data_IF_834421849238
#
_entry.id   IF_834421849238
#
_cell.length_a   1.000
_cell.length_b   1.000
_cell.length_c   1.000
_cell.angle_alpha   90.00
_cell.angle_beta   90.00
_cell.angle_gamma   90.00
#
_symmetry.space_group_name_H-M   'P 1'
#
loop_
_entity.id
_entity.type
_entity.pdbx_description
1 polymer ?
#
# COMPACT_ATOMS: atom_id res chain seq x y z
N UNK A 1 -10.87 5.79 -12.00
CA UNK A 1 -9.28 5.57 -10.86
C UNK A 1 -10.01 4.96 -9.60
N UNK A 2 -9.09 4.16 -9.00
CA UNK A 2 -9.64 3.21 -7.71
C UNK A 2 -7.59 4.27 -6.98
N UNK A 3 -8.45 4.26 -5.84
CA UNK A 3 -7.28 5.52 -4.83
C UNK A 3 -7.28 4.59 -3.36
N UNK A 4 -6.33 4.11 -2.32
CA UNK A 4 -6.26 3.73 -1.41
C UNK A 4 -5.70 4.19 -0.54
N UNK A 5 -6.51 4.84 0.54
CA UNK A 5 -5.95 5.33 1.60
C UNK A 5 -5.53 4.03 2.87
N UNK A 6 -4.35 4.41 3.54
CA UNK A 6 -3.70 3.96 4.95
C UNK A 6 -3.94 5.14 6.26
N UNK A 7 -4.61 4.22 7.36
CA UNK A 7 -3.67 5.06 8.28
C UNK A 7 -2.34 5.68 8.54
N UNK A 8 -2.21 6.90 8.62
CA UNK A 8 -0.71 7.59 8.93
C UNK A 8 0.03 7.35 9.68
N UNK A 9 -0.21 6.45 10.97
CA UNK A 9 1.09 5.74 11.84
C UNK A 9 1.29 4.74 11.00
N UNK A 10 0.61 3.70 10.19
CA UNK A 10 1.01 2.46 10.04
C UNK A 10 1.58 2.86 8.64
N UNK A 11 1.49 4.31 7.67
CA UNK A 11 2.11 4.54 6.64
C UNK A 11 3.46 4.82 6.83
N UNK A 12 3.28 5.81 7.97
CA UNK A 12 4.75 6.42 8.79
C UNK A 12 5.48 4.84 8.95
N UNK A 13 5.07 3.80 9.89
CA UNK A 13 6.02 2.95 10.16
C UNK A 13 6.48 1.93 9.30
N UNK A 14 5.45 1.90 7.78
CA UNK A 14 5.91 1.09 6.88
C UNK A 14 7.02 1.63 5.95
N UNK A 15 6.97 3.16 5.91
CA UNK A 15 7.71 3.93 5.12
C UNK A 15 8.82 4.08 5.46
N UNK A 16 8.89 4.27 6.82
CA UNK A 16 10.49 4.20 7.87
C UNK A 16 11.48 3.01 7.33
N UNK A 17 10.75 1.56 7.43
CA UNK A 17 11.29 0.28 7.09
C UNK A 17 11.69 0.05 5.76
N UNK A 18 10.65 0.49 4.88
CA UNK A 18 11.10 1.06 3.37
C UNK A 18 12.38 1.65 3.34
N UNK A 19 12.29 2.72 3.47
CA UNK A 19 13.70 3.30 3.52
C UNK A 19 14.81 2.99 3.76
N UNK A 20 14.82 2.31 5.19
CA UNK A 20 15.80 1.04 5.35
C UNK A 20 16.73 0.64 4.40
N UNK A 21 15.58 -0.55 3.78
CA UNK A 21 15.75 -1.51 3.03
C UNK A 21 15.76 -1.23 1.75
N UNK A 22 15.47 -0.27 1.08
CA UNK A 22 15.02 0.16 -0.42
C UNK A 22 16.27 1.11 -0.57
N UNK A 23 17.26 0.66 -1.21
CA UNK A 23 18.85 2.02 -1.16
C UNK A 23 18.83 2.89 -2.22
N UNK A 24 17.20 2.63 -2.91
CA UNK A 24 16.86 4.26 -3.71
C UNK A 24 16.36 5.31 -3.27
N UNK A 25 16.35 5.11 -2.09
CA UNK A 25 15.92 6.48 -1.08
C UNK A 25 17.09 6.38 0.28
N UNK A 26 17.39 8.04 0.25
CA UNK A 26 18.05 8.85 1.29
C UNK A 26 18.04 7.68 2.37
N UNK A 27 18.55 7.40 3.60
CA UNK A 27 18.91 6.84 5.31
C UNK A 27 17.81 7.33 5.72
N UNK A 28 16.89 6.94 6.02
CA UNK A 28 15.84 7.62 6.66
C UNK A 28 16.01 8.19 8.14
N UNK A 29 17.35 7.86 9.24
CA UNK A 29 18.19 8.37 9.97
C UNK A 29 17.13 7.48 11.03
N UNK A 30 17.02 7.69 12.60
CA UNK A 30 16.37 7.21 13.40
C UNK A 30 15.01 7.35 13.21
N UNK A 31 13.97 6.60 13.87
CA UNK A 31 12.19 6.37 13.70
C UNK A 31 11.95 8.16 14.45
N UNK A 32 12.59 8.98 15.11
CA UNK A 32 11.94 10.30 15.72
C UNK A 32 12.39 11.30 14.55
N UNK A 33 13.47 11.17 14.20
CA UNK A 33 13.89 12.09 12.86
C UNK A 33 12.93 11.64 11.61
N UNK A 34 12.76 10.19 11.24
CA UNK A 34 11.86 10.40 10.20
C UNK A 34 10.44 10.61 10.50
N UNK A 35 10.17 10.46 12.33
CA UNK A 35 8.68 10.96 11.61
C UNK A 35 8.27 12.17 11.79
N UNK A 36 9.33 13.08 12.02
CA UNK A 36 9.26 14.47 12.05
C UNK A 36 9.05 15.29 10.55
N UNK A 37 10.36 14.12 9.70
CA UNK A 37 10.38 14.41 8.32
C UNK A 37 9.03 14.04 7.93
N UNK A 38 8.19 12.90 8.00
CA UNK A 38 7.22 12.68 7.95
C UNK A 38 5.67 13.38 7.85
N UNK A 39 5.45 13.84 8.97
CA UNK A 39 4.76 15.21 9.61
C UNK A 39 4.80 16.08 8.83
N UNK A 40 5.86 16.34 8.65
CA UNK A 40 6.17 17.61 7.86
C UNK A 40 6.35 17.59 6.17
N UNK A 41 5.65 16.81 5.61
CA UNK A 41 5.54 16.57 4.17
C UNK A 41 7.06 16.18 3.60
N UNK A 42 8.27 15.76 4.63
CA UNK A 42 9.78 16.35 4.20
C UNK A 42 10.30 14.77 3.59
N UNK A 43 9.54 14.18 3.01
CA UNK A 43 9.77 12.41 2.59
C UNK A 43 9.37 12.72 1.03
N UNK A 44 9.84 11.80 -0.03
CA UNK A 44 9.07 11.14 -0.96
C UNK A 44 8.11 11.64 -0.75
N UNK A 45 7.46 11.96 -2.23
CA UNK A 45 6.03 12.22 -2.50
C UNK A 45 5.32 12.93 -1.93
N UNK A 46 5.96 13.49 -0.71
CA UNK A 46 5.49 14.94 0.01
C UNK A 46 4.43 14.66 1.16
N UNK A 47 3.84 15.25 1.52
CA UNK A 47 2.40 15.32 2.40
C UNK A 47 1.42 14.07 2.45
N UNK A 48 1.32 13.32 3.03
CA UNK A 48 0.55 12.47 3.34
C UNK A 48 -0.79 12.44 3.28
N UNK A 49 -1.05 13.87 4.09
CA UNK A 49 -2.33 14.74 4.73
C UNK A 49 -2.63 15.11 3.27
N UNK A 50 -1.86 16.11 2.95
CA UNK A 50 -2.58 16.64 1.38
C UNK A 50 -2.73 15.87 -0.09
N UNK A 51 -2.11 14.49 0.17
CA UNK A 51 -2.18 13.75 -0.13
C UNK A 51 -3.59 13.24 -0.30
N UNK A 52 -3.70 12.32 0.56
CA UNK A 52 -5.11 11.61 1.04
C UNK A 52 -6.20 12.40 1.24
N UNK A 53 -6.51 13.81 1.72
CA UNK A 53 -7.21 14.95 1.80
C UNK A 53 -7.46 14.99 0.10
N UNK A 54 -6.89 15.68 -0.92
CA UNK A 54 -6.50 16.02 -2.03
C UNK A 54 -7.65 15.10 -3.29
N UNK A 55 -7.40 13.77 -2.88
CA UNK A 55 -8.08 12.65 -3.22
C UNK A 55 -9.05 12.41 -3.25
N UNK A 56 -9.91 12.81 -1.55
CA UNK A 56 -10.93 12.39 -1.04
C UNK A 56 -11.65 13.47 -1.54
N UNK A 57 -11.36 14.78 -1.60
CA UNK A 57 -12.23 16.18 -2.15
C UNK A 57 -12.14 15.70 -3.48
N UNK A 58 -11.43 15.66 -4.41
CA UNK A 58 -11.72 14.74 -5.89
C UNK A 58 -12.72 14.08 -6.25
N UNK A 59 -12.70 13.31 -5.19
CA UNK A 59 -13.89 12.29 -5.24
C UNK A 59 -15.30 12.11 -5.59
N UNK A 60 -15.72 13.41 -5.18
CA UNK A 60 -17.09 14.15 -5.69
C UNK A 60 -16.81 14.98 -7.36
N UNK A 61 -15.94 15.26 -7.67
CA UNK A 61 -15.59 15.93 -9.10
C UNK A 61 -15.16 14.55 -9.85
N UNK A 62 -14.74 13.44 -9.59
CA UNK A 62 -14.31 12.73 -10.65
C UNK A 62 -14.72 10.97 -10.19
N UNK A 63 -14.86 9.91 -11.23
CA UNK A 63 -15.03 8.70 -11.00
C UNK A 63 -13.94 8.09 -10.27
N UNK A 64 -14.25 8.24 -8.93
CA UNK A 64 -12.89 7.32 -8.30
C UNK A 64 -13.73 6.66 -7.05
N UNK A 65 -13.13 5.34 -7.18
CA UNK A 65 -13.21 4.51 -5.87
C UNK A 65 -12.47 4.39 -4.94
N UNK A 66 -12.86 5.55 -3.79
CA UNK A 66 -11.98 5.29 -2.59
C UNK A 66 -11.89 4.70 -1.85
N UNK A 67 -11.26 3.63 -1.18
CA UNK A 67 -10.69 2.63 -0.77
C UNK A 67 -10.15 2.81 0.77
N UNK A 68 -10.32 1.62 1.36
CA UNK A 68 -9.44 1.50 2.53
C UNK A 68 -8.30 0.58 3.07
N UNK A 69 -7.29 0.62 3.32
CA UNK A 69 -6.63 -0.40 3.63
C UNK A 69 -7.22 -1.37 4.89
N UNK A 70 -7.21 -1.02 5.37
CA UNK A 70 -8.04 -1.63 7.37
C UNK A 70 -9.20 -1.82 6.48
N UNK A 71 -10.55 -1.44 5.41
CA UNK A 71 -11.85 -2.47 5.20
C UNK A 71 -11.15 -3.50 4.59
N UNK A 72 -9.66 -3.53 3.31
CA UNK A 72 -9.86 -4.17 2.41
C UNK A 72 -8.56 -6.00 3.32
N UNK A 73 -8.04 -5.43 4.78
CA UNK A 73 -7.42 -6.31 5.99
C UNK A 73 -8.91 -7.54 6.56
N UNK A 74 -9.95 -6.64 7.12
CA UNK A 74 -11.13 -6.53 7.65
C UNK A 74 -11.98 -7.14 6.83
N UNK A 75 -12.41 -7.16 5.68
CA UNK A 75 -13.22 -7.88 4.75
C UNK A 75 -12.95 -7.95 3.21
N UNK A 76 -11.81 -8.25 2.78
CA UNK A 76 -11.23 -8.04 1.47
C UNK A 76 -12.64 -8.97 0.41
N UNK A 77 -13.57 -9.65 0.37
CA UNK A 77 -14.41 -10.21 -0.32
C UNK A 77 -16.18 -8.53 -0.58
N UNK A 78 -15.37 -8.31 0.57
CA UNK A 78 -16.90 -6.86 0.41
C UNK A 78 -16.40 -5.41 -0.58
N UNK A 79 -14.66 -5.68 -0.29
CA UNK A 79 -13.76 -4.18 -1.20
C UNK A 79 -13.98 -4.66 -2.40
N UNK A 80 -13.52 -6.16 -3.19
CA UNK A 80 -13.50 -6.68 -4.06
C UNK A 80 -14.81 -6.55 -4.68
N UNK A 81 -15.78 -6.82 -4.22
CA UNK A 81 -17.79 -6.54 -5.00
C UNK A 81 -17.80 -5.17 -5.20
N UNK A 82 -16.88 -3.80 -4.04
CA UNK A 82 -17.24 -2.75 -4.34
C UNK A 82 -16.63 -2.71 -5.80
N UNK A 83 -14.73 -3.25 -5.47
CA UNK A 83 -14.22 -3.03 -6.81
C UNK A 83 -14.80 -3.45 -8.46
N UNK A 84 -15.34 -4.56 -8.23
CA UNK A 84 -16.24 -4.97 -9.60
C UNK A 84 -17.44 -4.13 -9.92
N UNK A 85 -18.27 -3.99 -8.86
CA UNK A 85 -18.92 -2.55 -9.26
C UNK A 85 -18.70 -1.63 -10.00
N UNK A 86 -17.37 -1.08 -9.52
CA UNK A 86 -16.94 -0.30 -9.86
C UNK A 86 -16.13 0.26 -11.45
N UNK A 87 -16.01 -0.79 -11.70
CA UNK A 87 -15.81 -1.29 -12.99
C UNK A 87 -16.49 -1.87 -13.80
N UNK A 88 -17.84 -2.33 -13.32
CA UNK A 88 -18.90 -2.85 -14.21
C UNK A 88 -18.34 -3.89 -14.69
N UNK A 89 -17.91 -5.04 -14.01
CA UNK A 89 -17.83 -6.42 -14.15
C UNK A 89 -18.40 -7.40 -13.71
N UNK A 90 -18.88 -8.34 -14.05
CA UNK A 90 -19.56 -9.62 -13.05
C UNK A 90 -18.48 -10.54 -13.31
N UNK A 91 -18.21 -11.37 -12.42
CA UNK A 91 -17.27 -12.43 -12.18
C UNK A 91 -17.57 -13.63 -11.39
N UNK A 92 -17.86 -14.60 -11.91
CA UNK A 92 -18.17 -16.16 -11.17
C UNK A 92 -17.94 -16.12 -9.59
N UNK A 93 -18.58 -16.89 -8.65
CA UNK A 93 -18.17 -16.56 -7.40
C UNK A 93 -16.22 -17.41 -7.47
N UNK A 94 -16.14 -18.40 -8.35
CA UNK A 94 -14.85 -19.18 -8.76
C UNK A 94 -14.30 -18.03 -8.45
N UNK A 95 -13.94 -17.40 -9.82
CA UNK A 95 -13.38 -16.65 -10.16
C UNK A 95 -12.84 -15.59 -8.56
N UNK A 96 -14.22 -14.66 -8.10
CA UNK A 96 -13.89 -14.00 -6.69
C UNK A 96 -12.79 -14.87 -5.86
N UNK A 97 -13.23 -15.89 -5.95
CA UNK A 97 -12.51 -16.87 -4.59
C UNK A 97 -10.90 -17.02 -5.18
N UNK A 98 -10.50 -17.45 -6.09
CA UNK A 98 -9.37 -17.66 -6.83
C UNK A 98 -8.81 -16.35 -6.37
N UNK A 99 -8.89 -15.33 -6.91
CA UNK A 99 -8.79 -13.61 -6.73
C UNK A 99 -8.12 -13.59 -4.63
N UNK A 100 -9.35 -13.67 -4.30
CA UNK A 100 -9.30 -13.45 -2.67
C UNK A 100 -7.99 -14.12 -1.90
N UNK A 101 -7.91 -15.89 -2.79
CA UNK A 101 -7.00 -16.26 -1.93
C UNK A 101 -5.51 -16.19 -2.88
N UNK A 102 -5.20 -15.24 -4.16
CA UNK A 102 -4.61 -15.18 -5.15
C UNK A 102 -3.37 -13.49 -4.23
N UNK A 103 -4.96 -12.97 -3.45
CA UNK A 103 -4.35 -11.39 -2.91
C UNK A 103 -4.26 -11.07 -1.39
N UNK A 104 -4.02 -12.74 -1.14
CA UNK A 104 -4.04 -12.67 0.28
C UNK A 104 -2.56 -12.67 0.71
N UNK A 105 -2.18 -12.11 2.07
CA UNK A 105 -0.77 -11.26 2.53
C UNK A 105 -0.34 -12.94 2.29
N UNK A 106 -0.44 -13.80 2.76
CA UNK A 106 0.13 -15.08 2.79
C UNK A 106 1.26 -15.38 1.29
N UNK A 107 -0.28 -15.70 0.36
CA UNK A 107 -0.13 -15.90 -1.18
C UNK A 107 0.89 -15.42 -1.47
N UNK A 108 0.87 -13.72 -1.77
CA UNK A 108 1.78 -12.62 -2.13
C UNK A 108 2.90 -12.08 -1.89
N UNK A 109 3.29 -13.05 -0.23
CA UNK A 109 4.53 -13.08 0.33
C UNK A 109 5.66 -13.49 -0.55
N UNK A 110 5.12 -14.95 -0.97
CA UNK A 110 5.40 -16.08 -1.49
C UNK A 110 5.85 -16.04 -3.34
N UNK A 111 5.42 -14.75 -3.65
CA UNK A 111 5.09 -14.64 -4.76
C UNK A 111 6.31 -13.64 -5.17
N UNK A 112 7.27 -14.21 -6.28
CA UNK A 112 8.13 -13.41 -6.68
C UNK A 112 7.86 -12.23 -7.39
N UNK A 113 6.60 -12.32 -8.29
CA UNK A 113 6.08 -11.19 -9.53
C UNK A 113 5.48 -9.67 -8.42
N UNK A 114 5.50 -10.24 -6.89
CA UNK A 114 4.81 -9.18 -5.98
C UNK A 114 5.65 -9.00 -4.62
N UNK A 115 6.72 -9.88 -4.07
CA UNK A 115 7.19 -9.53 -2.88
C UNK A 115 8.91 -8.93 -3.29
N UNK A 116 8.88 -8.73 -4.20
CA UNK A 116 10.42 -8.05 -4.70
C UNK A 116 11.42 -8.59 -4.45
N UNK A 117 11.49 -9.90 -4.15
CA UNK A 117 12.79 -10.78 -3.79
C UNK A 117 13.49 -11.28 -5.17
N UNK A 118 13.30 -10.63 -6.55
CA UNK A 118 13.95 -10.57 -8.02
C UNK A 118 14.56 -9.61 -7.94
N UNK A 119 14.41 -8.41 -7.17
CA UNK A 119 15.72 -7.49 -7.05
C UNK A 119 17.25 -7.42 -6.32
N UNK A 120 17.61 -6.80 -6.62
CA UNK A 120 19.62 -7.37 -5.88
C UNK A 120 19.49 -6.17 -4.52
N UNK A 121 20.42 -7.25 -3.64
CA UNK A 121 20.42 -6.23 -2.80
C UNK A 121 20.64 -5.10 -2.53
N UNK A 122 21.04 -4.64 -3.50
CA UNK A 122 22.24 -3.48 -3.82
C UNK A 122 20.93 -2.33 -4.22
N UNK A 123 19.50 -2.95 -4.32
CA UNK A 123 18.24 -1.84 -4.51
C UNK A 123 17.33 -2.38 -3.80
N UNK A 124 17.36 -3.46 -3.03
CA UNK A 124 16.33 -3.70 -1.86
C UNK A 124 16.97 -5.21 -0.70
N UNK A 125 17.65 -4.15 -0.20
CA UNK A 125 17.64 -5.12 1.23
C UNK A 125 16.99 -6.17 1.83
N UNK A 126 16.09 -6.79 2.20
CA UNK A 126 15.37 -7.96 2.47
C UNK A 126 15.61 -8.34 4.02
N UNK A 127 17.05 -8.50 4.05
CA UNK A 127 17.55 -8.90 5.07
C UNK A 127 17.42 -7.85 6.71
N UNK A 128 17.14 -6.36 6.12
CA UNK A 128 17.25 -5.41 6.81
C UNK A 128 15.85 -5.40 7.19
N UNK A 129 14.83 -5.22 6.01
CA UNK A 129 13.27 -5.78 6.56
C UNK A 129 12.95 -5.97 5.21
N UNK A 130 11.76 -6.97 5.31
CA UNK A 130 11.14 -7.44 4.13
C UNK A 130 9.93 -6.38 3.53
N UNK A 131 9.61 -6.62 2.16
CA UNK A 131 8.74 -5.96 1.60
C UNK A 131 7.73 -6.23 1.85
N UNK A 132 7.50 -7.54 1.79
CA UNK A 132 6.10 -7.97 2.71
C UNK A 132 6.07 -7.68 3.79
N UNK A 133 6.02 -6.76 4.74
CA UNK A 133 5.80 -6.96 6.08
C UNK A 133 4.53 -6.70 7.04
N UNK A 134 4.81 -7.65 7.96
CA UNK A 134 3.07 -7.68 8.47
C UNK A 134 3.23 -6.77 10.35
#
# INVERSE_FOLDING_TARGET
MIYVARNAKDVAVSYYYFHQMAKMHPEPGTWEEFLDKFVAGKVSFGSWYDHVKGWWEKRNDYHILYLFYEDMKEDLKGEIQKLLKFLEKDLSEETVNKILYHSSFNVMKQNPNANYTTLTKEEMDHSVSPFMRK
#
